data_IF_169859340051
#
_entry.id   IF_169859340051
#
_cell.length_a   1.000
_cell.length_b   1.000
_cell.length_c   1.000
_cell.angle_alpha   90.00
_cell.angle_beta   90.00
_cell.angle_gamma   90.00
#
_symmetry.space_group_name_H-M   'P 1'
#
loop_
_entity.id
_entity.type
_entity.pdbx_description
1 polymer ?
#
# COMPACT_ATOMS: atom_id res chain seq x y z
N UNK A 1 2.06 4.80 -0.96
CA UNK A 1 3.19 3.97 -1.01
C UNK A 1 3.26 3.80 -2.21
N UNK A 2 2.59 4.66 -3.46
CA UNK A 2 2.85 4.58 -4.55
C UNK A 2 1.70 4.06 -5.77
N UNK A 3 1.58 3.84 -6.04
CA UNK A 3 0.00 3.92 -7.63
C UNK A 3 -1.06 4.94 -7.08
N UNK A 4 -0.45 5.96 -6.80
CA UNK A 4 -1.10 7.43 -6.37
C UNK A 4 -2.54 7.22 -7.42
N UNK A 5 -2.01 7.62 -8.72
CA UNK A 5 -2.92 7.50 -9.60
C UNK A 5 -3.06 6.08 -10.02
N UNK A 6 -4.31 5.68 -10.66
CA UNK A 6 -4.61 4.65 -11.46
C UNK A 6 -4.06 4.50 -12.86
N UNK A 7 -3.84 5.41 -13.27
CA UNK A 7 -3.20 5.58 -15.28
C UNK A 7 -2.95 7.15 -15.09
N UNK A 8 -1.33 7.60 -15.89
CA UNK A 8 -1.27 8.96 -16.16
C UNK A 8 -2.23 9.50 -17.29
N UNK A 9 -2.93 8.64 -17.91
CA UNK A 9 -4.58 9.13 -18.42
C UNK A 9 -5.72 9.57 -17.59
N UNK A 10 -5.91 9.10 -16.57
CA UNK A 10 -6.58 9.52 -15.47
C UNK A 10 -6.38 10.64 -14.41
N UNK A 11 -5.46 11.14 -14.72
CA UNK A 11 -5.17 12.65 -14.11
C UNK A 11 -5.55 13.82 -14.76
N UNK A 12 -6.67 14.35 -14.53
CA UNK A 12 -7.02 15.71 -15.02
C UNK A 12 -6.72 16.93 -14.41
N UNK A 13 -6.34 17.50 -14.60
CA UNK A 13 -5.99 19.20 -13.86
C UNK A 13 -6.49 19.16 -12.49
N UNK A 14 -7.73 19.05 -12.50
CA UNK A 14 -8.41 19.49 -11.01
C UNK A 14 -8.11 18.00 -10.10
N UNK A 15 -7.83 16.78 -10.38
CA UNK A 15 -6.97 16.15 -9.19
C UNK A 15 -5.41 16.09 -9.14
N UNK A 16 -5.13 16.46 -10.51
CA UNK A 16 -3.47 16.66 -9.80
C UNK A 16 -3.14 18.38 -8.73
N UNK A 17 -4.09 19.48 -9.38
CA UNK A 17 -3.96 20.32 -8.15
C UNK A 17 -4.10 19.58 -6.77
N UNK A 18 -5.62 18.87 -6.58
CA UNK A 18 -5.93 18.46 -5.41
C UNK A 18 -4.20 17.81 -4.38
N UNK A 19 -3.60 16.93 -5.00
CA UNK A 19 -2.92 16.11 -4.96
C UNK A 19 -1.87 17.38 -4.37
N UNK A 20 -1.42 18.23 -5.63
CA UNK A 20 -0.72 18.93 -5.31
C UNK A 20 -0.95 20.23 -3.73
N UNK A 21 -1.83 20.12 -3.35
CA UNK A 21 -2.43 20.83 -2.59
C UNK A 21 -2.76 20.30 -0.84
N UNK A 22 -2.37 18.52 -1.16
CA UNK A 22 -2.12 18.05 0.14
C UNK A 22 -0.91 18.27 1.27
N UNK A 23 0.06 18.84 1.17
CA UNK A 23 0.93 19.50 2.08
C UNK A 23 0.79 20.74 2.20
N UNK A 24 -0.45 21.56 2.36
CA UNK A 24 -0.95 22.46 2.68
C UNK A 24 -1.92 22.53 3.74
N UNK A 25 -3.04 21.25 2.71
CA UNK A 25 -4.00 20.52 3.40
C UNK A 25 -3.81 20.16 5.18
N UNK A 26 -2.42 19.37 4.51
CA UNK A 26 -2.25 18.65 5.89
C UNK A 26 -1.10 19.15 6.72
N UNK A 27 -0.93 20.43 6.79
CA UNK A 27 0.18 21.28 7.26
C UNK A 27 1.24 20.13 7.95
N UNK A 28 1.79 19.39 6.34
CA UNK A 28 3.11 18.31 6.89
C UNK A 28 3.68 18.31 5.32
N UNK A 29 4.77 18.24 5.45
CA UNK A 29 5.44 17.51 4.16
C UNK A 29 5.18 16.35 3.52
N UNK A 30 4.68 16.01 2.93
CA UNK A 30 4.06 14.49 1.83
C UNK A 30 5.57 14.79 0.79
N UNK A 31 5.44 12.73 1.21
CA UNK A 31 6.66 12.06 -0.17
C UNK A 31 5.65 11.23 -0.77
N UNK A 32 5.65 11.10 -1.91
CA UNK A 32 5.06 9.84 -2.55
C UNK A 32 6.46 9.05 -3.35
N UNK A 33 6.40 7.47 -2.78
CA UNK A 33 6.97 6.59 -3.31
C UNK A 33 6.79 6.05 -4.27
N UNK A 34 7.29 6.16 -5.49
CA UNK A 34 6.41 5.76 -7.01
C UNK A 34 6.06 4.67 -6.95
N UNK A 35 4.81 4.19 -7.27
CA UNK A 35 4.46 3.28 -7.93
C UNK A 35 4.41 2.99 -9.38
N UNK A 36 4.35 2.18 -9.87
CA UNK A 36 4.41 1.22 -11.46
C UNK A 36 3.63 2.41 -12.16
N UNK A 37 2.47 2.90 -11.69
CA UNK A 37 1.07 3.76 -12.47
C UNK A 37 1.79 5.02 -11.87
N UNK A 38 2.75 5.64 -11.12
CA UNK A 38 2.99 7.11 -11.26
C UNK A 38 3.97 7.06 -11.78
N UNK A 39 4.43 6.34 -12.90
CA UNK A 39 5.48 6.97 -13.94
C UNK A 39 5.51 7.82 -14.77
N UNK A 40 6.25 9.16 -14.78
CA UNK A 40 6.00 10.30 -15.50
C UNK A 40 4.89 10.79 -14.75
N UNK A 41 4.41 11.28 -13.86
CA UNK A 41 3.63 12.32 -13.19
C UNK A 41 4.18 13.13 -12.40
N UNK A 42 4.52 14.48 -13.44
CA UNK A 42 5.08 15.52 -12.28
C UNK A 42 4.16 16.59 -11.27
N UNK A 43 4.56 16.23 -10.51
CA UNK A 43 3.38 16.73 -9.21
C UNK A 43 4.43 17.78 -8.04
N UNK A 44 4.11 19.11 -8.36
CA UNK A 44 4.47 19.87 -7.43
C UNK A 44 4.32 19.85 -6.23
N UNK A 45 5.01 20.33 -5.01
CA UNK A 45 5.35 20.38 -3.96
C UNK A 45 5.38 18.96 -3.15
N UNK A 46 5.07 18.11 -3.65
CA UNK A 46 5.49 16.80 -3.12
C UNK A 46 6.74 16.35 -3.50
N UNK A 47 7.28 15.54 -2.42
CA UNK A 47 8.65 15.33 -3.27
C UNK A 47 8.35 14.07 -3.49
N UNK A 48 9.35 13.71 -4.56
CA UNK A 48 8.89 11.73 -4.83
C UNK A 48 9.83 10.73 -4.78
N UNK A 49 10.34 9.93 -4.44
CA UNK A 49 11.12 9.13 -4.17
C UNK A 49 10.89 7.62 -4.94
N UNK A 50 12.13 6.75 -5.13
CA UNK A 50 11.39 5.09 -5.44
C UNK A 50 11.71 4.63 -4.37
N UNK A 51 12.62 4.83 -3.19
CA UNK A 51 12.44 4.56 -2.19
C UNK A 51 12.61 5.13 -0.69
N UNK A 52 11.65 5.41 0.12
CA UNK A 52 12.47 6.19 1.47
C UNK A 52 12.98 5.24 2.67
N UNK A 53 14.24 5.26 2.84
CA UNK A 53 15.10 4.68 3.85
C UNK A 53 15.37 5.79 5.25
N UNK A 54 14.29 4.95 6.29
CA UNK A 54 14.82 5.43 7.42
C UNK A 54 15.69 4.14 8.56
N UNK A 55 16.43 4.77 9.37
CA UNK A 55 17.09 3.66 10.73
C UNK A 55 16.83 2.16 10.60
N UNK A 56 15.52 1.56 10.30
CA UNK A 56 15.02 0.52 10.35
C UNK A 56 13.78 0.04 9.66
N UNK A 57 12.87 1.13 8.96
CA UNK A 57 12.13 0.89 7.91
C UNK A 57 12.12 1.73 6.47
N UNK A 58 12.47 0.50 6.15
CA UNK A 58 12.34 1.06 3.89
C UNK A 58 11.10 1.24 3.72
N UNK A 59 10.52 2.01 2.91
CA UNK A 59 9.14 2.36 2.36
C UNK A 59 9.50 1.74 0.80
N UNK A 60 8.92 1.39 0.30
CA UNK A 60 9.12 0.97 -1.57
C UNK A 60 7.49 0.51 -1.78
N UNK A 61 7.23 0.46 -3.14
CA UNK A 61 6.26 0.04 -4.05
C UNK A 61 5.76 -1.23 -4.04
N UNK A 62 6.70 -1.99 -4.42
CA UNK A 62 7.67 -3.36 -4.30
C UNK A 62 8.04 -3.42 -3.26
N UNK A 63 7.62 -5.28 -2.70
CA UNK A 63 9.29 -5.56 -1.98
C UNK A 63 10.29 -5.63 -2.19
N UNK A 64 11.35 -5.16 -1.96
CA UNK A 64 12.77 -5.34 -2.36
C UNK A 64 13.48 -6.04 -0.87
N UNK A 65 14.74 -6.70 -1.79
CA UNK A 65 15.57 -7.14 -1.16
C UNK A 65 16.86 -6.49 -0.48
N UNK A 66 16.59 -6.24 1.09
CA UNK A 66 17.33 -5.42 1.82
C UNK A 66 18.68 -6.22 2.28
N UNK A 67 19.05 -7.67 2.22
CA UNK A 67 20.14 -8.56 2.73
C UNK A 67 20.14 -8.63 3.95
N UNK A 68 19.52 -8.09 4.48
CA UNK A 68 19.08 -7.99 6.31
C UNK A 68 17.55 -8.73 6.60
N UNK A 69 17.55 -9.39 7.65
CA UNK A 69 16.33 -9.36 8.74
C UNK A 69 16.20 -8.45 9.60
N UNK A 70 16.70 -6.85 9.61
CA UNK A 70 16.91 -6.39 10.72
C UNK A 70 16.00 -5.06 10.76
N UNK A 71 16.04 -4.71 9.13
CA UNK A 71 15.15 -3.56 8.57
C UNK A 71 13.93 -3.87 7.86
N UNK A 72 12.90 -3.31 8.31
CA UNK A 72 11.47 -3.88 7.75
C UNK A 72 11.32 -3.22 6.50
N UNK A 73 10.59 -3.79 5.55
CA UNK A 73 10.25 -3.53 4.10
C UNK A 73 8.48 -2.92 4.57
N UNK A 74 7.94 -2.37 4.41
CA UNK A 74 6.66 -1.83 4.35
C UNK A 74 6.27 -1.29 2.87
N UNK A 75 4.92 -1.83 2.43
CA UNK A 75 5.25 -1.78 0.57
C UNK A 75 3.87 -2.11 0.39
N UNK A 76 3.55 -1.30 -0.69
CA UNK A 76 1.76 -1.71 -1.00
C UNK A 76 1.73 -2.98 -2.42
N UNK A 77 1.09 -2.26 -3.78
CA UNK A 77 1.35 -3.22 -4.95
C UNK A 77 0.59 -4.71 -4.58
N UNK A 78 0.66 -5.60 -3.61
CA UNK A 78 0.08 -6.82 -3.51
C UNK A 78 -1.10 -6.49 -3.58
N UNK A 79 -1.69 -6.12 -2.91
CA UNK A 79 -2.99 -5.18 -2.31
C UNK A 79 -3.91 -6.60 -1.60
N UNK A 80 -3.17 -7.50 -0.52
CA UNK A 80 -2.94 -8.72 0.35
C UNK A 80 -4.85 -8.85 0.28
N UNK A 81 -5.71 -9.65 0.21
CA UNK A 81 -7.21 -9.75 0.63
C UNK A 81 -6.93 -11.25 1.43
N UNK A 82 -7.98 -11.83 1.90
CA UNK A 82 -8.67 -12.56 2.71
C UNK A 82 -9.96 -12.70 2.11
N UNK A 83 -10.58 -14.17 1.82
CA UNK A 83 -10.99 -14.70 0.92
C UNK A 83 -11.82 -15.77 2.00
N UNK A 84 -13.07 -15.38 2.64
CA UNK A 84 -13.86 -16.38 3.45
C UNK A 84 -15.52 -17.11 2.39
N UNK A 85 -15.09 -18.42 2.55
CA UNK A 85 -16.24 -19.16 1.49
C UNK A 85 -17.13 -19.62 2.92
N UNK A 86 -18.40 -19.54 2.38
CA UNK A 86 -19.05 -20.73 3.47
C UNK A 86 -20.12 -20.49 1.84
N UNK A 87 -21.01 -21.79 1.88
CA UNK A 87 -22.10 -22.49 1.19
C UNK A 87 -22.34 -21.67 0.39
N UNK A 88 -22.10 -20.99 -0.72
CA UNK A 88 -22.49 -20.19 -1.58
C UNK A 88 -22.26 -18.82 -1.47
N UNK A 89 -21.96 -18.11 -0.36
CA UNK A 89 -21.08 -16.78 -0.38
C UNK A 89 -19.69 -16.62 -0.20
N UNK A 90 -19.18 -15.75 -0.84
CA UNK A 90 -17.70 -15.42 -0.68
C UNK A 90 -17.85 -13.81 -0.20
N UNK A 91 -16.98 -13.73 0.87
CA UNK A 91 -16.77 -12.40 1.78
C UNK A 91 -15.20 -12.34 1.06
N UNK A 92 -15.04 -11.24 1.06
CA UNK A 92 -12.97 -10.90 0.83
C UNK A 92 -13.06 -9.43 1.72
N UNK A 93 -11.91 -9.12 2.23
CA UNK A 93 -11.54 -8.72 3.27
C UNK A 93 -9.83 -7.85 3.15
N UNK A 94 -10.17 -6.75 2.69
CA UNK A 94 -8.69 -6.31 2.59
C UNK A 94 -7.57 -6.40 4.04
N UNK A 95 -6.53 -6.63 3.98
CA UNK A 95 -5.79 -7.39 4.94
C UNK A 95 -4.12 -6.48 4.83
N UNK A 96 -3.93 -6.49 6.11
CA UNK A 96 -2.76 -6.38 6.20
C UNK A 96 -1.83 -7.62 6.27
N UNK A 97 -0.45 -7.93 5.49
CA UNK A 97 -0.12 -9.39 5.38
C UNK A 97 1.06 -8.90 5.97
N UNK A 98 2.05 -10.24 6.66
CA UNK A 98 3.30 -9.91 7.19
C UNK A 98 3.99 -11.23 6.71
N UNK A 99 5.38 -10.93 5.86
CA UNK A 99 5.88 -11.85 5.28
C UNK A 99 7.13 -12.22 6.57
N UNK A 100 7.18 -12.64 7.42
CA UNK A 100 7.88 -13.14 8.97
C UNK A 100 9.25 -13.59 7.95
N UNK A 101 9.50 -14.52 7.21
CA UNK A 101 10.63 -14.83 6.59
C UNK A 101 11.45 -13.73 6.41
N UNK A 102 11.14 -12.62 5.28
CA UNK A 102 11.61 -11.41 4.75
C UNK A 102 11.44 -10.32 5.30
N UNK A 103 10.94 -9.92 6.34
CA UNK A 103 10.49 -8.93 7.31
C UNK A 103 9.89 -8.22 6.31
N UNK A 104 8.79 -8.57 5.37
CA UNK A 104 8.00 -7.46 4.88
C UNK A 104 6.39 -7.24 5.42
N UNK A 105 6.47 -6.47 5.57
CA UNK A 105 5.16 -5.74 5.76
C UNK A 105 3.90 -5.44 4.28
N UNK A 106 3.32 -6.23 3.55
CA UNK A 106 2.33 -5.52 3.11
C UNK A 106 1.42 -4.96 3.32
N UNK A 107 0.66 -3.94 2.62
CA UNK A 107 -0.31 -2.68 3.05
C UNK A 107 -1.63 -3.58 2.29
N UNK A 108 -2.45 -2.99 2.95
CA UNK A 108 -4.02 -3.31 2.03
C UNK A 108 -4.21 -1.98 1.01
N UNK A 109 -4.76 -2.52 0.08
CA UNK A 109 -5.19 -1.20 -1.18
C UNK A 109 -6.04 0.02 -0.31
N UNK A 110 -5.63 1.17 -0.35
CA UNK A 110 -6.39 2.11 -0.32
C UNK A 110 -7.75 2.25 -0.60
N UNK A 111 -7.52 2.16 -1.65
CA UNK A 111 -9.33 2.33 -2.43
C UNK A 111 -9.70 1.73 -2.89
N UNK A 112 -10.99 1.65 -2.76
CA UNK A 112 -12.53 0.66 -2.25
C UNK A 112 -12.67 -0.12 -3.77
N UNK A 113 -11.77 0.51 -5.01
CA UNK A 113 -12.20 0.01 -6.44
C UNK A 113 -10.99 -1.23 -6.53
N UNK A 114 -9.93 -1.19 -5.89
CA UNK A 114 -8.58 -1.97 -6.10
C UNK A 114 -8.96 -3.01 -5.82
N UNK A 115 -8.50 -3.89 -7.26
CA UNK A 115 -8.52 -5.10 -7.32
C UNK A 115 -7.74 -5.56 -5.62
N UNK A 116 -7.27 -7.01 -5.62
CA UNK A 116 -6.07 -7.49 -4.73
C UNK A 116 -6.07 -9.09 -5.17
N UNK A 117 -5.07 -9.65 -4.35
CA UNK A 117 -4.58 -10.98 -4.57
C UNK A 117 -4.44 -11.73 -3.14
N UNK A 118 -4.82 -13.15 -3.62
CA UNK A 118 -5.38 -13.86 -2.05
C UNK A 118 -3.81 -13.66 -1.52
N UNK A 119 -4.10 -13.60 -0.05
CA UNK A 119 -2.61 -13.41 0.92
C UNK A 119 -2.74 -14.69 1.27
N UNK A 120 -1.10 -15.27 0.72
CA UNK A 120 -0.76 -16.28 1.58
C UNK A 120 -0.67 -17.15 2.79
N UNK A 121 -0.82 -18.15 2.90
CA UNK A 121 -1.38 -18.72 4.16
C UNK A 121 0.30 -18.51 5.43
N UNK A 122 0.99 -18.94 5.10
CA UNK A 122 2.39 -18.52 5.43
C UNK A 122 2.07 -17.43 5.81
N UNK A 123 1.95 -16.38 5.68
CA UNK A 123 1.76 -15.14 6.37
C UNK A 123 0.95 -15.01 7.52
N UNK A 124 1.62 -13.61 8.42
CA UNK A 124 0.61 -13.71 9.00
C UNK A 124 -0.79 -12.37 8.98
N UNK A 125 -1.70 -12.54 9.45
CA UNK A 125 -2.38 -11.89 8.53
C UNK A 125 -3.67 -10.78 9.39
N UNK A 126 -3.63 -9.69 9.38
CA UNK A 126 -4.94 -8.16 9.95
C UNK A 126 -5.97 -8.24 8.55
N UNK A 127 -7.50 -8.72 8.74
CA UNK A 127 -8.30 -8.20 8.61
C UNK A 127 -9.35 -7.05 8.43
N UNK A 128 -9.28 -5.89 7.60
CA UNK A 128 -9.70 -4.54 7.95
C UNK A 128 -11.32 -4.97 7.79
N UNK A 129 -12.30 -5.39 8.62
CA UNK A 129 -13.52 -5.85 9.14
C UNK A 129 -14.40 -4.27 8.88
N UNK A 130 -14.01 -3.82 9.63
CA UNK A 130 -14.64 -2.15 9.14
C UNK A 130 -14.05 -0.85 9.82
N UNK A 131 -14.35 0.15 9.23
CA UNK A 131 -13.39 1.58 9.51
C UNK A 131 -13.22 1.55 10.87
N UNK A 132 -13.72 0.75 12.00
CA UNK A 132 -12.63 0.52 13.39
C UNK A 132 -12.46 -0.30 13.70
N UNK A 133 -12.46 -1.50 12.93
CA UNK A 133 -12.12 -2.61 13.40
C UNK A 133 -10.82 -3.65 12.40
N UNK A 134 -9.68 -4.16 12.91
CA UNK A 134 -9.28 -5.00 12.65
C UNK A 134 -8.86 -6.08 13.40
N UNK A 135 -8.74 -7.22 12.19
CA UNK A 135 -9.05 -8.61 13.33
C UNK A 135 -8.05 -9.47 12.63
N UNK A 136 -6.91 -10.22 13.84
CA UNK A 136 -5.43 -11.31 13.43
C UNK A 136 -6.32 -12.43 13.10
N UNK A 137 -5.94 -12.67 11.84
CA UNK A 137 -6.72 -14.41 11.25
C UNK A 137 -5.92 -15.30 11.61
N UNK A 138 -6.02 -16.23 12.68
CA UNK A 138 -4.94 -17.16 12.94
C UNK A 138 -5.13 -18.36 11.87
N UNK A 139 -4.12 -18.54 11.33
CA UNK A 139 -3.81 -20.07 10.19
C UNK A 139 -4.09 -20.90 10.82
#
# INVERSE_FOLDING_TARGET
MGDLFHSKYSIDKTLQQKVEDLPELLKTNVELVLGNHDVGCDIKNIKILDIRKTKNITFSHEPVDLGDNKTLNICGHYHPKIYLKNKGDKLSFRCFAMDMNKNVLYLPAFGDLTGGYPCKKSFKKWAIVSEEEIIEIKS
#
